data_IF_538288340336
#
_entry.id   IF_538288340336
#
_cell.length_a   1.000
_cell.length_b   1.000
_cell.length_c   1.000
_cell.angle_alpha   90.00
_cell.angle_beta   90.00
_cell.angle_gamma   90.00
#
_symmetry.space_group_name_H-M   'P 1'
#
loop_
_entity.id
_entity.type
_entity.pdbx_description
1 polymer ?
#
# COMPACT_ATOMS: atom_id res chain seq x y z
N UNK A 1 -17.94 8.53 4.38
CA UNK A 1 -16.95 7.63 3.34
C UNK A 1 -17.57 6.81 2.84
N UNK A 2 -18.52 6.56 2.38
CA UNK A 2 -18.89 5.11 2.11
C UNK A 2 -19.23 4.24 0.68
N UNK A 3 -18.67 5.41 -0.16
CA UNK A 3 -18.57 5.37 -1.63
C UNK A 3 -18.11 3.61 -1.72
N UNK A 4 -18.31 2.49 -2.23
CA UNK A 4 -17.43 1.75 -2.88
C UNK A 4 -16.97 1.55 -4.00
N UNK A 5 -15.87 2.18 -4.61
CA UNK A 5 -15.62 2.05 -5.80
C UNK A 5 -14.34 2.18 -6.20
N UNK A 6 -13.82 1.30 -7.29
CA UNK A 6 -12.48 0.71 -7.49
C UNK A 6 -12.60 1.08 -9.08
N UNK A 7 -11.23 0.88 -9.78
CA UNK A 7 -10.70 1.52 -10.93
C UNK A 7 -9.40 1.13 -11.47
N UNK A 8 -9.23 0.87 -12.37
CA UNK A 8 -7.86 0.91 -13.02
C UNK A 8 -7.21 2.38 -13.18
N UNK A 9 -5.69 2.22 -13.18
CA UNK A 9 -5.41 3.13 -13.84
C UNK A 9 -5.72 3.88 -15.29
N UNK A 10 -6.32 5.17 -15.20
CA UNK A 10 -6.27 5.72 -16.26
C UNK A 10 -7.72 5.06 -16.81
N UNK A 11 -8.46 4.37 -16.27
CA UNK A 11 -9.49 3.69 -16.50
C UNK A 11 -8.76 2.55 -17.99
N UNK A 12 -7.43 2.01 -17.80
CA UNK A 12 -7.04 1.55 -18.50
C UNK A 12 -7.60 0.08 -18.29
N UNK A 13 -8.40 -0.69 -18.84
CA UNK A 13 -8.46 -2.24 -18.42
C UNK A 13 -7.92 -3.49 -18.64
N UNK A 14 -6.44 -2.91 -19.54
CA UNK A 14 -5.71 -3.75 -19.94
C UNK A 14 -4.67 -3.70 -19.72
N UNK A 15 -3.54 -2.79 -19.97
CA UNK A 15 -2.11 -3.11 -19.61
C UNK A 15 -1.76 -2.93 -17.99
N UNK A 16 -2.90 -1.61 -17.76
CA UNK A 16 -2.34 -1.09 -16.46
C UNK A 16 -3.21 -1.98 -15.08
N UNK A 17 -4.12 -3.07 -15.52
CA UNK A 17 -5.23 -3.80 -14.96
C UNK A 17 -4.20 -5.30 -14.20
N UNK A 18 -3.48 -5.57 -15.63
CA UNK A 18 -2.66 -7.01 -15.55
C UNK A 18 -1.10 -6.71 -14.92
N UNK A 19 -0.83 -5.31 -14.78
CA UNK A 19 0.15 -4.79 -14.46
C UNK A 19 0.32 -4.48 -12.85
N UNK A 20 -0.53 -3.35 -12.35
CA UNK A 20 -0.92 -3.16 -11.47
C UNK A 20 -1.94 -3.26 -10.50
N UNK A 21 -2.81 -3.88 -11.09
CA UNK A 21 -4.07 -4.26 -10.21
C UNK A 21 -5.38 -2.78 -10.13
N UNK A 22 -5.96 -2.88 -9.38
CA UNK A 22 -6.98 -2.24 -9.19
C UNK A 22 -6.54 -1.07 -8.13
N UNK A 23 -6.87 0.17 -8.44
CA UNK A 23 -7.47 0.92 -7.09
C UNK A 23 -8.74 0.93 -6.33
N UNK A 24 -8.68 1.23 -5.36
CA UNK A 24 -9.99 1.13 -4.38
C UNK A 24 -10.13 2.21 -3.39
N UNK A 25 -10.98 2.54 -3.05
CA UNK A 25 -11.60 3.17 -2.06
C UNK A 25 -11.55 2.58 -1.26
N UNK A 26 -11.25 3.28 0.33
CA UNK A 26 -11.22 2.30 1.65
C UNK A 26 -12.31 1.27 2.01
N UNK A 27 -12.98 2.35 1.82
CA UNK A 27 -14.78 2.08 1.66
C UNK A 27 -14.61 0.27 0.90
N UNK A 28 -14.64 0.39 -0.46
CA UNK A 28 -14.64 -0.71 -1.36
C UNK A 28 -13.28 -1.75 -1.13
N UNK A 29 -12.12 -1.46 -0.26
CA UNK A 29 -11.44 -2.27 0.02
C UNK A 29 -11.68 -3.07 1.40
N UNK A 30 -12.15 -2.32 2.51
CA UNK A 30 -13.02 -3.26 3.65
C UNK A 30 -13.90 -3.35 3.38
N UNK A 31 -14.81 -3.77 2.30
CA UNK A 31 -16.39 -4.32 1.86
C UNK A 31 -17.26 -4.18 3.27
N UNK A 32 -17.12 -3.18 4.00
CA UNK A 32 -18.55 -3.17 4.42
C UNK A 32 -17.85 -3.81 6.35
N UNK A 33 -16.40 -4.16 6.07
CA UNK A 33 -15.88 -4.94 7.90
C UNK A 33 -15.38 -3.97 8.33
N UNK A 34 -15.52 -4.22 9.99
CA UNK A 34 -15.36 -3.23 10.73
C UNK A 34 -14.04 -2.99 10.63
N UNK A 35 -13.48 -1.86 10.97
CA UNK A 35 -11.92 -1.66 11.14
C UNK A 35 -10.62 -2.27 11.84
N UNK A 36 -9.62 -2.39 12.29
CA UNK A 36 -9.15 -3.18 13.22
C UNK A 36 -8.05 -3.05 13.08
N UNK A 37 -7.10 -3.23 14.16
CA UNK A 37 -5.51 -2.90 14.52
C UNK A 37 -5.24 -4.49 14.51
N UNK A 38 -5.90 -5.31 14.76
CA UNK A 38 -5.88 -6.99 15.14
C UNK A 38 -4.48 -7.21 14.35
N UNK A 39 -3.78 -8.47 14.35
CA UNK A 39 -2.94 -9.05 14.08
C UNK A 39 -3.04 -10.45 14.24
N UNK A 40 -3.41 -11.49 13.46
CA UNK A 40 -3.76 -10.87 11.95
C UNK A 40 -5.42 -10.07 12.10
N UNK A 41 -5.58 -9.63 10.89
CA UNK A 41 -6.71 -8.31 11.05
C UNK A 41 -8.44 -9.09 10.97
N UNK A 42 -7.82 -10.40 10.16
CA UNK A 42 -9.27 -11.18 9.68
C UNK A 42 -10.56 -10.73 9.06
N UNK A 43 -9.90 -9.12 8.05
CA UNK A 43 -10.86 -8.36 7.28
C UNK A 43 -10.08 -8.99 6.17
N UNK A 44 -11.62 -10.15 5.53
CA UNK A 44 -11.77 -10.38 4.28
C UNK A 44 -11.15 -9.20 2.98
N UNK A 45 -12.79 -8.20 3.67
CA UNK A 45 -12.54 -7.14 2.64
C UNK A 45 -12.77 -7.58 0.83
N UNK A 46 -12.00 -6.66 -0.37
CA UNK A 46 -11.91 -6.91 -1.19
C UNK A 46 -10.85 -8.06 -1.69
N UNK A 47 -10.28 -8.96 -0.72
CA UNK A 47 -9.44 -10.17 -1.18
C UNK A 47 -10.07 -11.35 -1.07
N UNK A 48 -9.66 -12.65 -1.59
CA UNK A 48 -10.45 -13.71 -1.98
C UNK A 48 -10.36 -14.56 -0.59
N UNK A 49 -11.54 -15.52 -0.59
CA UNK A 49 -11.81 -15.99 0.57
C UNK A 49 -10.37 -16.96 1.04
N UNK A 50 -10.07 -16.89 2.86
CA UNK A 50 -8.37 -17.14 3.07
C UNK A 50 -7.70 -16.53 2.73
N UNK A 51 -8.03 -15.66 3.08
CA UNK A 51 -7.30 -14.02 2.57
C UNK A 51 -7.96 -12.77 3.25
N UNK A 52 -6.90 -12.13 3.76
CA UNK A 52 -7.07 -10.75 4.44
C UNK A 52 -6.43 -9.55 4.59
N UNK A 53 -6.79 -8.07 4.18
CA UNK A 53 -6.83 -7.27 4.01
C UNK A 53 -5.90 -6.72 5.35
N UNK A 54 -4.21 -6.42 5.46
CA UNK A 54 -3.24 -6.40 6.55
C UNK A 54 -3.90 -4.95 7.36
N UNK A 55 -3.87 -5.41 8.37
CA UNK A 55 -3.76 -3.63 9.47
C UNK A 55 -2.52 -3.65 8.93
N UNK A 56 -2.61 -2.01 9.99
CA UNK A 56 -1.37 -0.73 10.23
C UNK A 56 -0.24 -1.75 10.88
N UNK A 57 -1.04 -2.76 11.89
CA UNK A 57 -0.02 -3.45 12.92
C UNK A 57 0.73 -4.69 12.25
N UNK A 58 0.05 -5.42 11.04
CA UNK A 58 0.72 -6.64 9.98
C UNK A 58 1.75 -5.43 8.81
N UNK A 59 1.06 -4.79 8.83
CA UNK A 59 2.75 -3.77 8.07
C UNK A 59 3.73 -3.57 8.67
N UNK A 60 3.53 -2.90 10.14
CA UNK A 60 4.50 -2.22 11.13
C UNK A 60 5.07 -4.19 11.73
N UNK A 61 4.46 -5.07 11.63
CA UNK A 61 5.68 -6.41 11.79
C UNK A 61 6.52 -6.58 10.88
N UNK A 62 5.61 -6.64 9.43
CA UNK A 62 6.61 -6.65 8.01
C UNK A 62 7.60 -5.82 7.97
N UNK A 63 7.77 -4.37 8.25
CA UNK A 63 8.47 -3.26 8.21
C UNK A 63 9.66 -3.63 9.35
N UNK A 64 9.51 -3.90 10.59
CA UNK A 64 10.15 -4.66 11.42
C UNK A 64 10.65 -5.72 11.52
N UNK A 65 10.13 -6.86 10.87
CA UNK A 65 11.26 -7.66 10.26
C UNK A 65 11.88 -7.73 9.22
N UNK A 66 11.85 -6.81 8.52
CA UNK A 66 13.22 -6.30 7.56
C UNK A 66 14.30 -5.18 7.91
N UNK A 67 14.03 -4.73 9.68
CA UNK A 67 15.31 -4.07 10.42
C UNK A 67 14.57 -2.90 10.95
N UNK A 68 13.53 -2.62 10.65
CA UNK A 68 12.73 -1.05 11.10
C UNK A 68 12.72 -1.49 12.55
N UNK A 69 13.54 -0.13 13.56
CA UNK A 69 12.81 -0.73 15.66
C UNK A 69 11.07 -0.25 15.64
N UNK A 70 11.21 -0.80 16.41
CA UNK A 70 9.25 -0.61 17.12
C UNK A 70 9.72 0.84 17.04
N UNK A 71 10.21 1.51 17.65
CA UNK A 71 10.05 3.07 17.64
C UNK A 71 9.86 3.78 16.24
N UNK A 72 10.70 3.72 15.47
CA UNK A 72 10.76 3.94 14.01
C UNK A 72 8.80 3.49 13.51
N UNK A 73 8.81 2.16 13.83
CA UNK A 73 7.84 1.06 13.15
C UNK A 73 6.57 2.25 13.93
N UNK A 74 6.27 3.04 14.88
CA UNK A 74 5.30 3.37 15.90
C UNK A 74 5.35 5.18 15.06
N UNK A 75 6.43 5.84 14.55
CA UNK A 75 6.20 6.77 14.04
C UNK A 75 5.72 7.24 12.12
N UNK A 76 4.65 8.06 12.29
CA UNK A 76 4.07 8.51 11.04
C UNK A 76 5.08 9.46 10.57
N UNK A 77 4.88 8.83 8.91
CA UNK A 77 5.87 9.32 7.72
C UNK A 77 7.16 8.93 7.46
N UNK A 78 8.48 9.21 6.98
CA UNK A 78 9.49 8.30 6.48
C UNK A 78 9.90 7.77 7.64
N UNK A 79 10.55 6.28 6.85
CA UNK A 79 11.13 5.30 8.16
C UNK A 79 11.40 4.31 7.77
N UNK A 80 12.58 3.83 8.77
CA UNK A 80 13.23 2.86 8.06
C UNK A 80 14.72 3.60 7.29
N UNK A 81 15.67 2.41 6.58
CA UNK A 81 16.91 2.99 5.59
C UNK A 81 16.72 2.72 4.73
N UNK A 82 15.87 1.44 3.99
CA UNK A 82 16.09 1.03 2.66
C UNK A 82 15.31 0.32 2.59
N UNK A 83 14.40 -0.41 3.66
CA UNK A 83 13.18 -1.22 3.65
C UNK A 83 12.46 -1.05 2.56
N UNK A 84 12.10 0.05 1.88
CA UNK A 84 10.72 0.26 1.03
C UNK A 84 11.72 -0.02 -0.28
N UNK A 85 12.62 -0.21 -0.39
CA UNK A 85 13.91 -0.90 -1.71
C UNK A 85 13.85 -2.06 -1.32
N UNK A 86 14.06 -2.89 -0.55
CA UNK A 86 14.08 -4.63 0.00
C UNK A 86 12.62 -4.43 -0.28
N UNK A 87 11.44 -3.76 -0.08
CA UNK A 87 10.30 -4.55 -0.72
C UNK A 87 10.02 -4.20 -1.98
N UNK A 88 10.33 -3.58 -2.76
CA UNK A 88 10.02 -2.90 -4.11
C UNK A 88 10.45 -4.27 -4.87
N UNK A 89 9.73 -4.07 -5.98
CA UNK A 89 10.80 -5.35 -7.62
C UNK A 89 10.27 -4.36 -8.74
N UNK A 90 10.73 -5.33 -9.94
CA UNK A 90 10.24 -5.08 -10.74
C UNK A 90 10.87 -3.70 -11.45
N UNK A 91 12.31 -3.37 -11.74
CA UNK A 91 12.97 -2.62 -11.76
C UNK A 91 12.30 -1.48 -13.18
N UNK A 92 11.95 -1.92 -13.88
CA UNK A 92 12.13 -1.22 -15.27
C UNK A 92 10.70 -0.58 -15.30
N UNK A 93 10.03 -0.90 -13.77
CA UNK A 93 8.48 0.12 -13.89
C UNK A 93 8.72 1.28 -13.22
N UNK A 94 9.73 0.83 -12.08
CA UNK A 94 10.00 2.39 -11.18
C UNK A 94 10.94 3.51 -12.17
N UNK A 95 10.43 4.82 -11.99
CA UNK A 95 11.48 5.71 -12.15
C UNK A 95 12.47 6.11 -11.66
N UNK A 96 13.46 6.52 -11.93
CA UNK A 96 14.93 6.24 -11.11
C UNK A 96 14.98 7.38 -10.66
N UNK A 97 15.59 7.17 -9.22
CA UNK A 97 15.25 7.53 -8.30
C UNK A 97 16.22 6.83 -6.83
N UNK A 98 16.03 7.16 -5.93
CA UNK A 98 17.09 6.35 -4.64
C UNK A 98 16.56 5.24 -4.37
N UNK A 99 15.22 5.08 -4.71
CA UNK A 99 15.08 3.60 -4.16
C UNK A 99 15.10 2.49 -5.05
N UNK A 100 15.28 2.62 -6.30
CA UNK A 100 15.51 1.69 -7.03
C UNK A 100 17.41 1.44 -7.53
N UNK A 101 18.07 2.71 -6.97
CA UNK A 101 19.49 3.03 -7.04
C UNK A 101 19.96 2.37 -5.63
N UNK A 102 18.85 1.83 -4.83
CA UNK A 102 20.00 1.35 -3.71
C UNK A 102 20.12 -0.11 -3.96
N UNK A 103 21.43 -0.74 -3.27
CA UNK A 103 21.50 -2.10 -3.21
C UNK A 103 20.87 -3.20 -2.81
N UNK A 104 19.52 -2.53 -2.03
CA UNK A 104 18.39 -3.57 -1.36
C UNK A 104 17.50 -3.70 -2.33
N UNK A 105 17.38 -3.25 -3.36
CA UNK A 105 16.40 -3.16 -4.37
C UNK A 105 15.62 -4.76 -4.63
N UNK A 106 14.30 -4.85 -4.16
CA UNK A 106 13.82 -6.27 -4.44
C UNK A 106 14.30 -7.59 -3.51
N UNK A 107 15.50 -7.36 -2.68
CA UNK A 107 16.19 -8.35 -2.28
C UNK A 107 15.38 -9.04 -1.29
N UNK A 108 14.01 -8.56 -0.76
CA UNK A 108 12.90 -9.64 0.14
C UNK A 108 12.38 -10.26 -1.06
N UNK A 109 11.70 -10.18 -2.01
CA UNK A 109 10.79 -10.52 -2.79
C UNK A 109 9.46 -10.33 -2.83
N UNK A 110 8.91 -9.14 -1.87
CA UNK A 110 7.55 -9.08 -1.90
C UNK A 110 6.92 -8.46 -3.07
N UNK A 111 7.70 -7.99 -4.16
CA UNK A 111 7.51 -7.05 -4.95
C UNK A 111 6.48 -6.06 -5.53
N UNK A 112 6.90 -4.83 -4.59
CA UNK A 112 6.10 -3.64 -4.89
C UNK A 112 5.99 -3.20 -5.92
N UNK A 113 4.94 -2.87 -6.85
CA UNK A 113 5.57 -2.17 -7.94
C UNK A 113 4.21 -0.51 -7.91
N UNK A 114 4.70 0.16 -8.39
CA UNK A 114 4.65 1.68 -8.71
C UNK A 114 3.38 2.17 -9.13
N UNK A 115 2.03 1.81 -8.98
CA UNK A 115 0.62 1.86 -9.61
C UNK A 115 0.00 2.95 -9.34
N UNK A 116 0.76 4.01 -8.74
CA UNK A 116 0.74 5.23 -8.65
C UNK A 116 -0.83 5.43 -7.56
N UNK A 117 -1.45 6.24 -7.70
CA UNK A 117 -3.16 6.38 -6.86
C UNK A 117 -4.16 7.08 -7.84
N UNK A 118 -5.30 7.20 -7.23
CA UNK A 118 -6.47 8.46 -7.80
C UNK A 118 -6.97 8.95 -6.81
N UNK A 119 -6.92 10.18 -7.00
CA UNK A 119 -7.03 11.34 -5.80
C UNK A 119 -8.94 11.56 -5.69
N UNK A 120 -9.54 12.06 -4.57
CA UNK A 120 -10.73 11.68 -4.62
C UNK A 120 -11.25 12.96 -5.34
N UNK A 121 -10.88 13.37 -5.60
CA UNK A 121 -11.40 14.79 -6.92
C UNK A 121 -11.44 13.80 -8.69
N UNK A 122 -10.93 12.77 -8.78
CA UNK A 122 -10.54 12.00 -9.76
C UNK A 122 -9.56 11.55 -10.47
N UNK A 123 -8.77 13.00 -10.25
CA UNK A 123 -7.30 12.68 -10.89
C UNK A 123 -6.49 11.57 -10.67
N UNK A 124 -5.59 10.77 -11.66
CA UNK A 124 -4.93 10.25 -11.39
C UNK A 124 -3.50 10.31 -11.30
N UNK A 125 -2.34 10.01 -10.81
CA UNK A 125 -0.78 10.10 -10.96
C UNK A 125 -0.16 9.43 -10.32
N UNK A 126 1.20 9.59 -10.37
CA UNK A 126 2.37 8.67 -9.68
C UNK A 126 2.56 7.55 -10.20
N UNK A 127 2.09 7.15 -11.28
CA UNK A 127 2.64 6.03 -11.90
C UNK A 127 3.70 5.97 -12.07
N UNK A 128 4.70 4.95 -11.80
CA UNK A 128 6.06 5.16 -12.24
C UNK A 128 6.97 5.32 -10.25
N UNK A 129 6.43 6.59 -10.50
CA UNK A 129 6.61 7.03 -9.53
C UNK A 129 6.34 6.48 -7.56
N UNK A 130 5.36 5.89 -7.79
CA UNK A 130 4.86 6.16 -6.20
C UNK A 130 3.75 4.33 -6.30
N UNK A 131 4.44 3.73 -5.45
CA UNK A 131 3.33 2.60 -4.63
C UNK A 131 2.34 2.69 -3.29
N UNK A 132 0.78 3.15 -3.40
CA UNK A 132 0.64 2.82 -2.07
C UNK A 132 -0.55 2.24 -1.98
N UNK A 133 -0.61 1.67 -0.78
CA UNK A 133 -1.39 0.59 -0.26
C UNK A 133 -2.38 1.39 1.04
N UNK A 134 -3.44 0.49 1.03
CA UNK A 134 -4.94 0.61 2.02
C UNK A 134 -3.93 -0.37 3.05
N UNK A 135 -4.16 0.00 4.30
CA UNK A 135 -4.97 -1.29 5.85
C UNK A 135 -6.17 -1.08 6.02
N UNK A 136 -6.21 -2.21 6.60
CA UNK A 136 -7.85 -2.39 7.01
C UNK A 136 -7.81 -1.51 8.37
N UNK A 137 -7.10 -0.38 8.86
CA UNK A 137 -6.73 0.11 10.53
C UNK A 137 -7.00 1.67 9.95
N UNK A 138 -8.80 2.25 10.27
CA UNK A 138 -8.73 3.57 10.05
C UNK A 138 -8.17 4.20 10.84
N UNK A 139 -7.80 5.49 11.00
CA UNK A 139 -7.13 6.96 11.85
C UNK A 139 -8.06 7.80 12.23
N UNK A 140 -9.24 8.13 11.29
CA UNK A 140 -10.05 8.85 11.55
C UNK A 140 -11.57 8.59 11.27
N UNK A 141 -12.63 8.85 11.12
CA UNK A 141 -13.73 9.10 10.31
C UNK A 141 -13.52 9.44 8.94
N UNK A 142 -12.77 10.30 8.70
CA UNK A 142 -12.30 10.71 7.27
C UNK A 142 -11.29 9.80 6.69
N UNK A 143 -9.94 9.09 6.75
CA UNK A 143 -9.11 9.03 6.92
C UNK A 143 -8.37 7.62 7.61
N UNK A 144 -7.43 6.69 6.54
CA UNK A 144 -7.07 5.80 7.47
C UNK A 144 -5.90 5.56 7.01
N UNK A 145 -5.28 4.25 7.61
CA UNK A 145 -3.70 4.20 7.02
C UNK A 145 -3.28 3.36 6.01
N UNK A 146 -2.30 4.27 5.54
CA UNK A 146 -1.80 3.53 4.42
C UNK A 146 -0.34 3.59 4.62
N UNK A 147 0.44 2.65 3.06
CA UNK A 147 1.41 2.43 2.86
C UNK A 147 2.05 3.02 1.30
N UNK A 148 3.35 3.73 1.67
CA UNK A 148 3.72 4.63 0.57
C UNK A 148 5.16 3.85 -0.07
N UNK A 149 5.38 4.06 -1.19
CA UNK A 149 6.67 4.15 -1.50
C UNK A 149 6.81 4.86 -2.74
N UNK A 150 8.25 5.40 -2.40
CA UNK A 150 8.46 6.59 -3.65
C UNK A 150 9.60 6.61 -4.42
N UNK A 151 9.72 6.63 -5.05
CA UNK A 151 10.94 6.11 -6.30
C UNK A 151 12.32 7.35 -5.79
N UNK A 152 12.17 8.22 -5.28
CA UNK A 152 13.02 8.99 -5.02
C UNK A 152 13.27 9.07 -3.24
N UNK A 153 12.94 7.96 -2.52
CA UNK A 153 13.28 7.40 -1.04
C UNK A 153 13.06 5.72 -0.87
N UNK A 154 14.24 5.20 -0.25
CA UNK A 154 14.47 4.20 -0.04
C UNK A 154 13.69 3.76 0.81
N UNK A 155 13.37 4.42 2.28
CA UNK A 155 12.56 4.08 3.30
C UNK A 155 11.33 3.78 3.04
N UNK A 156 10.26 3.21 3.51
CA UNK A 156 8.95 3.07 4.00
C UNK A 156 8.52 4.44 4.45
N UNK A 157 7.36 4.91 3.98
CA UNK A 157 6.29 5.94 4.41
C UNK A 157 4.93 5.33 4.86
N UNK A 158 4.74 5.88 5.93
CA UNK A 158 3.15 5.34 6.72
C UNK A 158 2.62 6.98 6.61
N UNK A 159 1.36 6.85 6.15
CA UNK A 159 0.30 8.22 6.28
C UNK A 159 -0.63 7.98 6.60
N UNK A 160 -1.55 8.49 7.15
CA UNK A 160 -3.01 8.92 6.81
C UNK A 160 -3.53 9.25 5.90
N UNK A 161 -4.18 8.56 4.65
CA UNK A 161 -4.93 9.25 3.50
C UNK A 161 -6.60 8.94 3.50
N UNK A 162 -6.89 10.23 2.98
CA UNK A 162 -8.02 10.66 2.95
C UNK A 162 -9.26 8.96 2.17
N UNK A 163 -10.10 8.37 3.04
CA UNK A 163 -10.56 7.23 2.65
C UNK A 163 -11.38 7.57 0.96
N UNK A 164 -11.70 7.91 0.50
CA UNK A 164 -11.96 8.47 -0.97
C UNK A 164 -10.93 8.59 -1.55
N UNK A 165 -9.86 8.60 -1.55
CA UNK A 165 -8.21 8.29 -2.87
C UNK A 165 -8.41 6.72 -2.91
N UNK A 166 -8.00 6.40 -4.19
CA UNK A 166 -7.71 5.14 -4.69
C UNK A 166 -6.50 4.58 -4.62
N UNK A 167 -6.33 3.94 -3.74
CA UNK A 167 -4.71 3.06 -3.89
C UNK A 167 -4.96 1.53 -3.75
N UNK A 168 -4.11 0.75 -3.62
CA UNK A 168 -3.78 -0.65 -4.44
C UNK A 168 -4.09 -1.65 -2.72
N UNK A 169 -4.42 -2.70 -2.92
CA UNK A 169 -4.46 -3.80 -1.80
C UNK A 169 -3.52 -4.93 -1.73
N UNK A 170 -3.30 -5.22 -0.67
CA UNK A 170 -2.24 -6.77 -0.41
C UNK A 170 -2.82 -7.38 0.34
N UNK A 171 -3.53 -8.49 -0.35
CA UNK A 171 -4.01 -9.60 0.61
C UNK A 171 -2.78 -10.52 1.57
N UNK A 172 -3.22 -10.51 2.88
CA UNK A 172 -2.36 -11.62 3.46
C UNK A 172 -3.23 -13.08 3.85
N UNK A 173 -2.23 -13.68 3.25
CA UNK A 173 -3.13 -15.31 3.62
C UNK A 173 -3.64 -15.92 4.94
N UNK A 174 -4.60 -16.54 5.03
CA UNK A 174 -4.59 -17.36 6.76
C UNK A 174 -3.96 -18.10 6.57
N UNK A 175 -3.92 -18.49 7.84
CA UNK A 175 -3.14 -19.81 8.23
C UNK A 175 -4.24 -20.91 8.70
#
# INVERSE_FOLDING_TARGET
YDDKAYCYYNNNENSEASTYGALYTWAAAMNGAASTHNNPSGVQGVCPSGWHLPSDNEWKKLEMYLGISQADADYSGHRGTNEGSKLAGNLSLWSDGLLENDAAFGTFGFNVLPGGGRRYNGSFGHLGDNANFWSATEHSSSDAWGRHLYHNYSSVHRYNDIKADGFSVRCVKDN
#
